data_IF_558316414012
#
_entry.id   IF_558316414012
#
_cell.length_a   1.000
_cell.length_b   1.000
_cell.length_c   1.000
_cell.angle_alpha   90.00
_cell.angle_beta   90.00
_cell.angle_gamma   90.00
#
_symmetry.space_group_name_H-M   'P 1'
#
loop_
_entity.id
_entity.type
_entity.pdbx_description
1 polymer ?
#
# COMPACT_ATOMS: atom_id res chain seq x y z
N UNK A 1 -13.00 -16.54 -13.25
CA UNK A 1 -11.98 -17.02 -12.22
C UNK A 1 -11.19 -18.56 -14.17
N UNK A 2 -12.53 -19.27 -14.33
CA UNK A 2 -12.74 -20.18 -15.45
C UNK A 2 -11.86 -19.84 -16.36
N UNK A 3 -12.08 -18.50 -17.38
CA UNK A 3 -11.21 -18.31 -18.67
C UNK A 3 -9.85 -18.09 -18.22
N UNK A 4 -9.41 -17.33 -17.06
CA UNK A 4 -8.00 -17.20 -16.86
C UNK A 4 -7.25 -18.79 -16.84
N UNK A 5 -7.81 -19.57 -16.00
CA UNK A 5 -7.58 -21.17 -15.87
C UNK A 5 -7.29 -21.49 -17.31
N UNK A 6 -8.48 -21.15 -18.07
CA UNK A 6 -7.79 -21.75 -19.38
C UNK A 6 -6.81 -20.95 -20.33
N UNK A 7 -6.81 -19.72 -20.36
CA UNK A 7 -5.84 -19.15 -20.65
C UNK A 7 -4.68 -19.53 -20.25
N UNK A 8 -4.24 -19.94 -19.05
CA UNK A 8 -3.15 -20.50 -18.50
C UNK A 8 -2.37 -21.64 -19.02
N UNK A 9 -3.81 -22.72 -18.83
CA UNK A 9 -3.62 -24.12 -19.08
C UNK A 9 -3.32 -24.61 -20.52
N UNK A 10 -4.50 -24.06 -21.28
CA UNK A 10 -4.73 -24.04 -22.65
C UNK A 10 -3.79 -22.97 -24.16
N UNK A 11 -3.42 -22.22 -23.01
CA UNK A 11 -2.82 -21.01 -24.22
C UNK A 11 -3.84 -20.78 -25.50
N UNK A 12 -4.76 -20.52 -24.41
CA UNK A 12 -5.77 -19.75 -26.08
C UNK A 12 -6.89 -19.67 -25.78
N UNK A 13 -8.15 -19.65 -26.12
CA UNK A 13 -9.47 -19.37 -25.92
C UNK A 13 -10.30 -19.50 -27.71
N UNK A 14 -11.68 -19.57 -27.27
CA UNK A 14 -12.26 -19.60 -28.59
C UNK A 14 -13.25 -18.29 -28.24
N UNK A 15 -13.08 -17.09 -29.85
CA UNK A 15 -13.43 -16.44 -29.87
C UNK A 15 -15.01 -16.94 -30.34
N UNK A 16 -15.67 -15.45 -30.33
CA UNK A 16 -17.30 -16.25 -30.74
C UNK A 16 -17.49 -16.65 -31.81
N UNK A 17 -17.02 -16.56 -32.88
CA UNK A 17 -17.20 -17.12 -33.59
C UNK A 17 -16.54 -18.59 -33.99
N UNK A 18 -16.26 -19.15 -32.60
CA UNK A 18 -15.72 -20.59 -32.70
C UNK A 18 -14.22 -20.73 -33.04
N UNK A 19 -13.59 -19.47 -33.63
CA UNK A 19 -12.00 -19.71 -33.85
C UNK A 19 -11.37 -20.24 -32.57
N UNK A 20 -10.67 -20.87 -32.90
CA UNK A 20 -9.27 -20.96 -31.37
C UNK A 20 -8.41 -20.19 -31.66
N UNK A 21 -8.14 -18.63 -30.77
CA UNK A 21 -7.82 -17.84 -30.73
C UNK A 21 -6.06 -18.99 -29.81
N UNK A 22 -4.75 -18.68 -30.20
CA UNK A 22 -3.61 -19.52 -29.58
C UNK A 22 -3.11 -17.91 -28.83
N UNK A 23 -2.66 -17.81 -27.68
CA UNK A 23 -2.01 -16.74 -27.00
C UNK A 23 -0.38 -17.20 -27.39
N UNK A 24 0.33 -16.10 -27.91
CA UNK A 24 1.97 -16.34 -28.18
C UNK A 24 2.59 -15.11 -27.11
N UNK A 25 3.49 -15.27 -26.61
CA UNK A 25 4.54 -14.17 -26.02
C UNK A 25 3.69 -13.40 -24.66
N UNK A 26 2.74 -14.06 -24.03
CA UNK A 26 1.77 -13.18 -23.16
C UNK A 26 2.07 -14.25 -21.79
N UNK A 27 2.53 -12.84 -20.47
CA UNK A 27 2.51 -13.36 -19.25
C UNK A 27 1.28 -12.72 -18.97
N UNK A 28 1.06 -13.61 -17.83
CA UNK A 28 -0.10 -13.44 -16.70
C UNK A 28 0.56 -12.98 -15.33
N UNK A 29 0.25 -11.93 -15.14
CA UNK A 29 1.02 -11.52 -13.71
C UNK A 29 -0.21 -11.09 -12.84
N UNK A 30 -1.18 -11.31 -11.44
CA UNK A 30 -1.48 -10.52 -11.03
C UNK A 30 -1.21 -10.48 -9.46
N UNK A 31 -2.18 -9.33 -8.67
CA UNK A 31 -2.05 -8.94 -7.42
C UNK A 31 -3.47 -9.42 -6.74
N UNK A 32 -3.50 -10.10 -5.49
CA UNK A 32 -4.25 -9.96 -4.95
C UNK A 32 -4.71 -9.78 -3.21
N UNK A 33 -5.49 -9.56 -2.20
CA UNK A 33 -5.73 -9.33 -1.35
C UNK A 33 -5.61 -10.81 -0.48
N UNK A 34 -5.31 -10.86 0.19
CA UNK A 34 -5.39 -12.40 1.44
C UNK A 34 -7.08 -12.55 1.16
N UNK A 35 -7.21 -14.03 1.01
CA UNK A 35 -9.15 -14.39 1.64
C UNK A 35 -9.48 -13.98 2.55
N UNK A 36 -8.83 -14.27 3.76
CA UNK A 36 -8.98 -13.53 5.20
C UNK A 36 -9.48 -12.19 5.08
N UNK A 37 -9.71 -11.25 4.18
CA UNK A 37 -9.85 -9.80 4.28
C UNK A 37 -11.65 -10.08 3.79
N UNK A 38 -12.25 -9.07 4.33
CA UNK A 38 -13.46 -9.08 3.98
C UNK A 38 -14.14 -8.77 2.65
N UNK A 39 -14.84 -9.55 2.01
CA UNK A 39 -15.24 -9.33 0.81
C UNK A 39 -14.49 -10.07 -0.34
N UNK A 40 -13.36 -10.83 0.21
CA UNK A 40 -12.66 -11.61 -0.71
C UNK A 40 -13.13 -12.99 -0.73
N UNK A 41 -12.61 -13.74 -2.14
CA UNK A 41 -13.16 -14.62 -2.23
C UNK A 41 -12.14 -15.47 -2.30
N UNK A 42 -11.54 -17.05 -1.72
CA UNK A 42 -10.69 -18.41 -2.02
C UNK A 42 -10.47 -18.30 -3.91
N UNK A 43 -9.56 -18.32 -4.13
CA UNK A 43 -9.41 -19.15 -5.15
C UNK A 43 -9.04 -20.46 -5.44
N UNK A 44 -9.74 -21.26 -6.42
CA UNK A 44 -9.82 -22.60 -6.21
C UNK A 44 -8.31 -23.31 -6.33
N UNK A 45 -7.93 -24.41 -5.78
CA UNK A 45 -6.47 -24.67 -6.19
C UNK A 45 -6.25 -25.69 -7.29
N UNK A 46 -7.78 -25.73 -8.17
CA UNK A 46 -7.15 -25.79 -9.54
C UNK A 46 -7.15 -25.26 -10.42
N UNK A 47 -6.38 -23.67 -10.07
CA UNK A 47 -6.48 -22.49 -10.81
C UNK A 47 -4.82 -22.20 -10.14
N UNK A 48 -4.55 -22.30 -8.88
CA UNK A 48 -3.80 -21.71 -8.23
C UNK A 48 -2.33 -22.82 -8.63
N UNK A 49 -2.64 -23.84 -8.92
CA UNK A 49 -1.93 -25.17 -9.48
C UNK A 49 -1.14 -24.29 -11.04
N UNK A 50 -1.53 -23.22 -11.36
CA UNK A 50 -0.91 -22.88 -12.65
C UNK A 50 -0.33 -21.54 -12.26
N UNK A 51 -0.04 -21.26 -11.54
CA UNK A 51 0.57 -19.72 -11.07
C UNK A 51 1.92 -20.07 -9.56
N UNK A 52 2.71 -19.08 -9.83
CA UNK A 52 3.66 -19.02 -8.36
C UNK A 52 2.57 -18.14 -7.99
N UNK A 53 2.62 -18.17 -6.78
CA UNK A 53 2.06 -17.54 -5.27
C UNK A 53 2.94 -16.89 -4.82
N UNK A 54 3.10 -15.30 -4.53
CA UNK A 54 4.04 -15.24 -3.75
C UNK A 54 3.13 -14.14 -2.82
N UNK A 55 3.42 -14.32 -1.41
CA UNK A 55 3.43 -13.75 -0.39
C UNK A 55 4.14 -12.40 0.32
N UNK A 56 3.53 -11.14 0.21
CA UNK A 56 4.05 -10.14 0.33
C UNK A 56 3.26 -9.17 1.66
N UNK A 57 4.47 -9.49 2.77
CA UNK A 57 3.34 -8.57 4.06
C UNK A 57 4.48 -7.13 4.18
N UNK A 58 3.66 -6.50 5.14
CA UNK A 58 4.09 -4.93 5.32
C UNK A 58 5.79 -5.44 6.03
N UNK A 59 6.52 -4.52 5.31
CA UNK A 59 7.83 -4.44 5.88
C UNK A 59 7.84 -4.41 7.19
N UNK A 60 8.71 -4.75 7.97
CA UNK A 60 9.08 -4.62 9.58
C UNK A 60 9.16 -3.04 9.85
N UNK A 61 8.99 -2.64 11.07
CA UNK A 61 9.11 -1.31 11.15
C UNK A 61 10.39 -0.87 11.50
N UNK A 62 11.83 -1.38 11.36
CA UNK A 62 13.35 -0.72 11.33
C UNK A 62 13.07 -0.59 9.23
N UNK A 63 12.74 -1.50 8.20
CA UNK A 63 12.44 -1.08 7.29
C UNK A 63 11.59 -0.28 7.30
N UNK A 64 10.61 0.41 7.70
CA UNK A 64 9.55 1.60 7.51
C UNK A 64 10.08 2.68 7.75
N UNK A 65 11.14 2.72 9.34
CA UNK A 65 11.93 3.63 9.85
C UNK A 65 12.99 4.01 8.28
N UNK A 66 13.66 3.10 7.82
CA UNK A 66 14.94 3.43 7.09
C UNK A 66 13.99 3.72 6.00
N UNK A 67 12.97 3.48 5.38
CA UNK A 67 12.81 3.67 4.35
C UNK A 67 12.27 5.30 4.46
N UNK A 68 10.96 5.44 5.17
CA UNK A 68 10.40 6.72 5.55
C UNK A 68 11.38 7.98 6.03
N UNK A 69 12.89 7.42 6.85
CA UNK A 69 14.03 8.15 6.73
C UNK A 69 14.23 9.22 5.90
N UNK A 70 14.06 8.34 4.97
CA UNK A 70 15.27 8.29 3.72
C UNK A 70 14.04 9.39 2.84
N UNK A 71 12.77 9.22 2.70
CA UNK A 71 11.80 9.84 2.17
C UNK A 71 11.59 11.07 3.00
N UNK A 72 11.37 11.35 4.02
CA UNK A 72 11.45 12.89 5.23
C UNK A 72 13.15 13.68 4.83
N UNK A 73 13.68 13.06 4.32
CA UNK A 73 15.16 13.59 3.95
C UNK A 73 15.49 14.39 2.48
N UNK A 74 14.67 14.00 2.08
CA UNK A 74 14.58 14.44 0.42
C UNK A 74 13.94 15.50 0.00
N UNK A 75 12.74 16.02 0.51
CA UNK A 75 12.39 17.37 0.32
C UNK A 75 13.40 18.44 0.80
N UNK A 76 14.50 18.87 -0.20
CA UNK A 76 14.97 20.03 -0.36
C UNK A 76 15.00 21.01 1.20
N UNK A 77 15.13 21.07 2.47
CA UNK A 77 14.66 22.06 3.08
C UNK A 77 15.12 21.88 4.47
N UNK A 78 15.94 20.49 4.95
CA UNK A 78 16.83 20.64 5.58
C UNK A 78 18.06 19.83 5.72
N UNK A 79 19.11 19.78 5.72
CA UNK A 79 20.23 18.37 5.73
C UNK A 79 20.25 17.85 7.41
N UNK A 80 19.61 18.12 7.91
CA UNK A 80 19.23 17.09 9.17
C UNK A 80 18.50 15.87 9.54
N UNK A 81 19.53 15.35 8.86
CA UNK A 81 19.11 13.61 9.10
C UNK A 81 18.80 12.89 10.53
N UNK A 82 19.26 13.85 11.81
CA UNK A 82 19.01 13.78 12.68
C UNK A 82 17.38 14.19 13.52
N UNK A 83 16.95 15.23 12.92
CA UNK A 83 16.02 15.35 12.86
C UNK A 83 14.46 14.53 11.95
N UNK A 84 14.91 14.64 10.69
CA UNK A 84 14.37 13.15 9.85
C UNK A 84 13.70 12.30 10.70
N UNK A 85 14.88 11.51 11.11
CA UNK A 85 14.75 10.11 11.97
C UNK A 85 14.08 10.12 13.15
N UNK A 86 14.26 11.41 14.04
CA UNK A 86 13.81 11.57 15.71
C UNK A 86 11.76 12.06 14.44
N UNK A 87 11.53 12.93 13.48
CA UNK A 87 10.71 13.00 13.08
C UNK A 87 9.38 11.60 12.30
N UNK A 88 10.20 10.72 11.92
CA UNK A 88 10.26 9.44 11.13
C UNK A 88 9.75 8.27 12.40
N UNK A 89 10.24 8.10 13.19
CA UNK A 89 10.22 7.67 14.30
C UNK A 89 8.47 7.82 15.11
N UNK A 90 8.92 9.12 15.72
CA UNK A 90 7.25 9.74 15.91
C UNK A 90 6.10 9.58 14.72
N UNK A 91 6.32 9.46 13.63
CA UNK A 91 5.40 8.61 12.42
C UNK A 91 5.02 7.58 12.76
N UNK A 92 5.84 6.51 12.87
CA UNK A 92 5.63 5.07 12.44
C UNK A 92 5.18 4.78 14.33
N UNK A 93 5.42 5.64 15.12
CA UNK A 93 4.85 5.08 16.56
C UNK A 93 3.18 5.33 16.16
N UNK A 94 3.05 6.64 15.85
CA UNK A 94 2.15 7.16 15.70
C UNK A 94 0.79 6.15 14.75
N UNK A 95 1.76 6.15 13.32
CA UNK A 95 0.80 5.15 12.87
C UNK A 95 0.72 3.08 13.56
N UNK A 96 1.39 3.10 13.91
CA UNK A 96 1.16 1.71 14.84
C UNK A 96 -0.21 1.99 15.73
N UNK A 97 0.45 3.47 17.22
CA UNK A 97 -0.95 3.76 17.68
C UNK A 97 -2.46 3.67 17.11
N UNK A 98 -2.30 4.24 16.29
CA UNK A 98 -3.53 4.59 14.90
C UNK A 98 -4.50 3.15 14.43
N UNK A 99 -3.23 2.57 13.97
CA UNK A 99 -3.53 0.73 13.68
C UNK A 99 -4.33 -0.01 14.39
N UNK A 100 -3.63 0.54 15.71
CA UNK A 100 -4.31 -0.51 17.01
C UNK A 100 -5.53 -0.08 17.37
N UNK A 101 -5.84 1.47 17.63
CA UNK A 101 -6.82 1.32 17.83
C UNK A 101 -8.15 1.63 16.94
N UNK A 102 -7.86 1.94 15.87
CA UNK A 102 -8.91 2.09 14.76
C UNK A 102 -9.14 0.53 13.91
N UNK A 103 -9.54 -0.28 13.90
CA UNK A 103 -9.57 -1.97 13.64
C UNK A 103 -10.86 -2.13 12.61
N UNK A 104 -10.66 -3.00 11.55
CA UNK A 104 -12.01 -3.14 11.07
C UNK A 104 -13.12 -4.15 11.46
N UNK A 105 -12.80 -4.16 13.05
CA UNK A 105 -13.79 -4.70 13.60
C UNK A 105 -15.00 -3.49 14.30
N UNK A 106 -14.33 -2.41 14.36
CA UNK A 106 -14.82 -1.27 15.02
C UNK A 106 -15.65 -0.31 13.43
N UNK A 107 -15.05 -0.63 12.45
CA UNK A 107 -15.54 -0.06 11.08
C UNK A 107 -14.57 -0.72 9.79
N UNK A 108 -15.51 -1.10 9.03
CA UNK A 108 -14.93 -2.01 8.12
C UNK A 108 -13.53 -1.27 6.94
N UNK A 109 -13.56 0.19 7.05
CA UNK A 109 -12.76 1.23 6.69
C UNK A 109 -11.87 1.49 6.85
N UNK A 110 -11.19 0.72 8.71
CA UNK A 110 -10.56 1.02 9.13
C UNK A 110 -9.09 0.19 8.47
N UNK A 111 -8.20 0.67 7.90
CA UNK A 111 -7.03 -0.28 7.26
C UNK A 111 -5.90 0.57 7.42
N UNK A 112 -5.00 0.70 7.74
CA UNK A 112 -3.75 1.10 8.29
C UNK A 112 -2.76 0.53 6.82
N UNK A 113 -2.05 1.36 6.24
CA UNK A 113 -0.87 0.70 5.31
C UNK A 113 -0.02 1.46 5.34
N UNK A 114 1.17 1.21 4.98
CA UNK A 114 2.28 2.09 4.45
C UNK A 114 2.06 2.79 3.29
N UNK A 115 0.94 3.38 2.90
CA UNK A 115 0.78 3.91 1.99
C UNK A 115 0.23 5.52 2.91
N UNK A 116 -0.53 5.12 4.14
CA UNK A 116 -0.54 6.17 4.80
C UNK A 116 0.73 6.87 5.45
N UNK A 117 2.02 6.32 5.87
CA UNK A 117 2.95 7.07 6.04
C UNK A 117 3.19 8.00 4.63
N UNK A 118 3.41 7.10 3.84
CA UNK A 118 3.80 8.01 2.61
C UNK A 118 2.49 9.37 1.80
N UNK A 119 1.39 9.06 2.39
CA UNK A 119 0.62 10.30 2.25
C UNK A 119 0.86 11.42 3.62
N UNK A 120 1.67 10.88 4.48
CA UNK A 120 2.13 11.70 5.16
C UNK A 120 3.12 12.80 5.30
N UNK A 121 4.19 11.50 4.65
CA UNK A 121 5.62 12.63 4.22
C UNK A 121 4.90 13.76 2.94
N UNK A 122 4.02 13.21 2.25
CA UNK A 122 4.15 14.27 0.90
C UNK A 122 2.76 15.52 1.43
N UNK A 123 2.09 14.97 2.63
CA UNK A 123 1.63 16.20 3.34
C UNK A 123 2.86 17.25 3.85
N UNK A 124 3.40 16.56 4.73
CA UNK A 124 4.50 17.33 4.96
C UNK A 124 5.63 17.70 3.99
N UNK A 125 5.88 17.64 2.74
CA UNK A 125 6.61 18.00 1.69
C UNK A 125 5.78 19.51 0.85
N UNK A 126 4.10 19.31 1.12
CA UNK A 126 3.39 20.08 0.44
C UNK A 126 3.02 21.67 1.36
N UNK A 127 3.25 21.09 3.03
CA UNK A 127 3.23 22.22 3.52
C UNK A 127 4.94 22.88 4.00
N UNK A 128 5.97 22.04 3.98
CA UNK A 128 6.99 22.86 3.82
C UNK A 128 7.25 23.82 2.38
N UNK A 129 6.69 23.53 1.53
CA UNK A 129 5.85 24.77 0.25
C UNK A 129 5.73 25.73 0.40
N UNK A 130 4.82 25.44 1.71
CA UNK A 130 3.55 26.73 1.64
C UNK A 130 4.15 27.45 3.26
N UNK A 131 4.78 27.46 3.76
CA UNK A 131 5.03 27.30 5.15
C UNK A 131 6.81 27.63 5.02
N UNK A 132 7.49 28.60 5.28
CA UNK A 132 9.23 28.87 5.41
C UNK A 132 9.25 28.28 7.22
N UNK A 133 8.24 28.55 7.79
CA UNK A 133 8.28 28.02 9.32
C UNK A 133 7.64 27.26 9.93
N UNK A 134 7.80 26.33 9.62
CA UNK A 134 6.46 25.06 10.65
C UNK A 134 6.93 25.28 12.00
N UNK A 135 5.29 25.06 13.06
CA UNK A 135 5.11 24.21 13.74
C UNK A 135 5.16 23.19 14.10
N UNK A 136 5.13 22.41 15.09
CA UNK A 136 4.79 21.39 15.35
C UNK A 136 3.21 20.86 15.23
N UNK A 137 2.60 21.98 15.70
CA UNK A 137 1.05 21.73 15.48
C UNK A 137 0.77 21.85 14.03
N UNK A 138 1.39 22.71 13.01
CA UNK A 138 1.16 22.38 11.57
C UNK A 138 1.54 21.54 10.94
N UNK A 139 2.54 20.47 11.69
CA UNK A 139 3.08 18.99 10.85
C UNK A 139 1.58 17.64 11.60
N UNK A 140 1.41 17.97 13.01
CA UNK A 140 0.38 17.08 13.31
C UNK A 140 -1.13 17.56 12.82
N UNK A 141 -1.49 19.05 12.33
CA UNK A 141 -2.46 19.21 11.39
C UNK A 141 -2.53 18.36 10.02
N UNK A 142 -0.88 18.36 9.86
CA UNK A 142 -0.70 17.56 7.78
C UNK A 142 -1.19 16.09 8.19
N UNK A 143 -0.65 15.57 9.11
CA UNK A 143 -0.75 13.96 9.41
C UNK A 143 -2.21 13.68 10.01
N UNK A 144 -3.19 14.19 10.17
CA UNK A 144 -4.67 14.64 9.81
C UNK A 144 -5.31 15.03 8.92
N UNK A 145 -4.96 16.19 8.24
CA UNK A 145 -6.25 16.71 7.47
C UNK A 145 -5.91 15.85 5.62
N UNK A 146 -4.48 15.22 5.31
CA UNK A 146 -4.75 14.57 4.67
C UNK A 146 -5.49 12.93 4.73
N UNK A 147 -6.01 12.68 6.06
CA UNK A 147 -6.78 11.35 6.56
C UNK A 147 -8.51 11.85 6.81
N UNK A 148 -8.47 12.94 7.02
CA UNK A 148 -9.75 13.73 7.29
C UNK A 148 -11.00 13.84 6.73
N UNK A 149 -11.07 12.46 5.82
CA UNK A 149 -12.48 12.16 4.81
C UNK A 149 -11.99 10.83 4.80
N UNK A 150 -12.30 9.84 5.64
CA UNK A 150 -13.10 8.30 5.97
C UNK A 150 -13.01 8.22 7.45
N UNK A 151 -13.90 8.84 8.43
CA UNK A 151 -14.58 8.68 9.64
C UNK A 151 -16.05 8.78 9.42
#
# INVERSE_FOLDING_TARGET
ICLLRQLLELKGFYRKDRFWVKLEKIKFVASCSPPTYVGRKQLMGKFLKHAFVFYIDYPSNECLCKIFTTLNTLPQLKKDHSLSEKMTNIMIELYYFAKEIFTTDVCAHYIFTPRDLTLWVQGIIELTRLKINLSIQDIVEALFLRRSFCF
#
